data_IF_571050081316
#
_entry.id   IF_571050081316
#
_cell.length_a   1.000
_cell.length_b   1.000
_cell.length_c   1.000
_cell.angle_alpha   90.00
_cell.angle_beta   90.00
_cell.angle_gamma   90.00
#
_symmetry.space_group_name_H-M   'P 1'
#
loop_
_entity.id
_entity.type
_entity.pdbx_description
1 polymer ?
#
# COMPACT_ATOMS: atom_id res chain seq x y z
N UNK A 1 -5.98 1.26 11.43
CA UNK A 1 -8.01 1.71 10.78
C UNK A 1 -8.21 1.95 8.96
N UNK A 2 -7.30 1.83 8.63
CA UNK A 2 -6.95 2.11 7.13
C UNK A 2 -7.88 1.48 5.94
N UNK A 3 -7.44 0.10 6.89
CA UNK A 3 -8.72 -0.98 5.35
C UNK A 3 -9.84 -1.05 6.20
N UNK A 4 -10.43 -1.12 7.37
CA UNK A 4 -11.35 -1.41 8.41
C UNK A 4 -12.66 -1.54 7.79
N UNK A 5 -13.05 0.00 7.46
CA UNK A 5 -14.29 0.25 6.84
C UNK A 5 -14.52 -0.22 5.01
N UNK A 6 -13.26 -0.55 4.10
CA UNK A 6 -13.59 -1.27 3.10
C UNK A 6 -13.89 -2.61 2.90
N UNK A 7 -13.02 -3.35 4.40
CA UNK A 7 -12.91 -4.81 5.00
C UNK A 7 -14.62 -5.02 5.60
N UNK A 8 -15.05 -3.70 6.07
CA UNK A 8 -16.80 -4.42 6.00
C UNK A 8 -17.62 -4.48 5.28
N UNK A 9 -17.23 -3.25 4.10
CA UNK A 9 -18.60 -3.28 3.20
C UNK A 9 -18.28 -4.49 2.12
N UNK A 10 -16.62 -5.50 2.07
CA UNK A 10 -16.29 -6.20 1.14
C UNK A 10 -16.73 -8.20 1.92
N UNK A 11 -16.59 -7.70 3.14
CA UNK A 11 -17.28 -8.72 4.23
C UNK A 11 -18.60 -9.80 3.50
N UNK A 12 -18.93 -9.63 3.04
CA UNK A 12 -20.49 -10.03 2.55
C UNK A 12 -19.94 -11.43 1.31
N UNK A 13 -18.91 -10.92 0.61
CA UNK A 13 -17.85 -11.81 -0.61
C UNK A 13 -16.21 -11.92 0.26
N UNK A 14 -15.64 -13.28 0.44
CA UNK A 14 -14.31 -13.17 1.34
C UNK A 14 -13.67 -13.30 -0.22
N UNK A 15 -14.16 -13.73 -1.85
CA UNK A 15 -13.28 -12.92 -2.62
C UNK A 15 -12.99 -11.84 -2.88
N UNK A 16 -13.59 -11.09 -2.93
CA UNK A 16 -13.48 -9.61 -3.16
C UNK A 16 -12.95 -8.82 -1.94
N UNK A 17 -13.22 -9.24 -0.79
CA UNK A 17 -12.43 -9.11 0.45
C UNK A 17 -10.91 -9.19 0.33
N UNK A 18 -10.33 -10.46 -0.11
CA UNK A 18 -9.13 -11.07 -0.63
C UNK A 18 -8.06 -10.43 -1.61
N UNK A 19 -8.80 -10.49 -2.70
CA UNK A 19 -8.24 -9.34 -3.61
C UNK A 19 -8.17 -7.81 -3.16
N UNK A 20 -8.74 -6.99 -2.24
CA UNK A 20 -8.48 -6.07 -2.23
C UNK A 20 -7.82 -5.94 -1.01
N UNK A 21 -7.72 -7.05 0.14
CA UNK A 21 -6.41 -6.91 0.85
C UNK A 21 -5.08 -7.33 0.28
N UNK A 22 -5.17 -8.37 -0.60
CA UNK A 22 -3.85 -8.52 -1.48
C UNK A 22 -3.46 -7.60 -2.04
N UNK A 23 -3.90 -6.15 -2.83
CA UNK A 23 -3.70 -5.29 -3.49
C UNK A 23 -2.79 -4.42 -2.47
N UNK A 24 -3.43 -4.17 -1.36
CA UNK A 24 -2.52 -3.10 0.14
C UNK A 24 -1.50 -4.18 0.13
N UNK A 25 -1.65 -5.51 0.75
CA UNK A 25 -0.49 -6.32 1.26
C UNK A 25 0.72 -6.04 0.37
N UNK A 26 0.07 -6.27 -1.57
CA UNK A 26 1.54 -5.72 -2.78
C UNK A 26 2.40 -4.64 -2.36
N UNK A 27 1.36 -3.65 -2.47
CA UNK A 27 1.99 -2.46 -2.38
C UNK A 27 2.98 -1.93 -1.03
N UNK A 28 2.60 -3.01 0.38
CA UNK A 28 3.08 -2.43 1.26
C UNK A 28 4.47 -3.27 1.91
N UNK A 29 4.13 -4.76 1.52
CA UNK A 29 5.04 -5.74 2.34
C UNK A 29 5.22 -6.57 1.31
N UNK A 30 5.19 -6.22 -0.11
CA UNK A 30 5.66 -7.04 -1.16
C UNK A 30 7.36 -6.97 -1.07
N UNK A 31 8.22 -8.37 -1.17
CA UNK A 31 9.52 -8.33 -1.33
C UNK A 31 9.84 -7.95 -2.31
N UNK A 32 9.24 -7.78 -3.38
CA UNK A 32 9.49 -7.50 -4.79
C UNK A 32 8.94 -5.91 -5.23
N UNK A 33 8.48 -5.13 -4.28
CA UNK A 33 7.55 -3.89 -3.96
C UNK A 33 8.47 -2.72 -5.45
N UNK A 34 9.44 -2.53 -5.17
CA UNK A 34 10.40 -2.02 -6.07
C UNK A 34 10.07 -1.66 -7.84
N UNK A 35 9.83 -3.21 -8.26
CA UNK A 35 9.45 -3.51 -9.23
C UNK A 35 8.45 -3.01 -9.98
N UNK A 36 7.07 -2.38 -9.00
CA UNK A 36 5.83 -2.29 -9.35
C UNK A 36 5.27 -0.79 -8.81
N UNK A 37 6.18 -0.22 -7.74
CA UNK A 37 5.79 1.27 -7.33
C UNK A 37 7.18 2.23 -7.46
N UNK A 38 7.13 3.02 -7.18
CA UNK A 38 8.06 4.55 -7.43
C UNK A 38 7.47 5.36 -6.55
N UNK A 39 8.66 6.04 -5.67
CA UNK A 39 8.38 6.94 -4.61
C UNK A 39 8.42 8.45 -5.70
N UNK A 40 7.39 9.30 -5.24
CA UNK A 40 7.70 10.67 -5.85
C UNK A 40 7.47 11.87 -5.38
N UNK A 41 7.57 11.28 -3.91
CA UNK A 41 7.60 12.43 -2.82
C UNK A 41 8.03 12.04 -1.55
N UNK A 42 8.72 12.99 -0.70
CA UNK A 42 9.43 12.32 0.52
C UNK A 42 9.62 13.48 1.22
N UNK A 43 9.27 13.38 2.89
CA UNK A 43 9.42 14.46 3.70
C UNK A 43 10.35 14.17 4.60
N UNK A 44 11.34 15.18 5.30
CA UNK A 44 12.27 15.00 6.46
C UNK A 44 11.17 14.39 7.84
N UNK A 45 11.67 13.05 8.33
CA UNK A 45 11.12 12.99 9.78
C UNK A 45 12.04 12.52 10.66
N UNK A 46 11.61 13.34 12.18
CA UNK A 46 12.28 12.96 13.15
C UNK A 46 12.01 12.24 13.71
N UNK A 47 12.79 10.86 13.95
CA UNK A 47 12.72 9.57 14.74
C UNK A 47 12.40 10.43 16.10
N UNK A 48 11.79 9.17 17.34
CA UNK A 48 12.01 9.78 18.74
C UNK A 48 13.15 9.72 19.11
N UNK A 49 14.19 9.08 18.50
CA UNK A 49 15.52 8.38 18.69
C UNK A 49 16.12 10.25 18.38
N UNK A 50 15.59 10.80 17.82
CA UNK A 50 16.63 12.09 17.53
C UNK A 50 16.91 12.00 15.90
N UNK A 51 17.11 10.85 15.29
CA UNK A 51 17.45 10.31 14.03
C UNK A 51 16.54 10.87 12.90
N UNK A 52 16.98 12.09 11.77
CA UNK A 52 16.33 12.31 10.60
C UNK A 52 16.19 10.84 10.07
N UNK A 53 15.33 10.49 9.36
CA UNK A 53 14.94 9.78 8.02
C UNK A 53 13.99 10.05 7.44
N UNK A 54 13.91 9.91 5.86
CA UNK A 54 13.17 10.28 4.88
C UNK A 54 11.34 9.77 5.03
N UNK A 55 10.62 9.81 5.12
CA UNK A 55 9.35 9.48 5.12
C UNK A 55 8.57 9.43 3.50
N UNK A 56 8.13 8.52 3.05
CA UNK A 56 7.49 9.06 2.04
C UNK A 56 6.28 9.09 1.97
N UNK A 57 5.50 10.30 1.62
CA UNK A 57 4.21 10.87 1.74
C UNK A 57 3.39 10.86 -0.13
N UNK A 58 3.99 10.39 -1.11
CA UNK A 58 3.42 9.78 -2.39
C UNK A 58 4.19 8.75 -3.17
N UNK A 59 3.32 7.92 -3.69
CA UNK A 59 4.27 6.74 -4.76
C UNK A 59 3.56 6.50 -5.59
N UNK A 60 3.50 6.08 -6.67
CA UNK A 60 3.07 5.89 -7.93
C UNK A 60 3.05 3.99 -7.70
N UNK A 61 2.18 3.55 -8.51
CA UNK A 61 1.71 1.88 -8.40
C UNK A 61 1.73 1.99 -9.73
N UNK A 62 2.35 0.43 -10.34
CA UNK A 62 1.96 -0.01 -11.86
C UNK A 62 1.52 -1.36 -11.74
N UNK A 63 0.52 -1.28 -12.44
CA UNK A 63 -0.59 -2.46 -12.32
C UNK A 63 -1.02 -3.05 -13.61
N UNK A 64 -0.79 -4.20 -14.12
CA UNK A 64 -1.29 -4.88 -15.32
C UNK A 64 -2.90 -4.96 -15.25
N UNK A 65 -3.50 -4.24 -16.40
CA UNK A 65 -5.21 -3.76 -16.64
C UNK A 65 -5.70 -5.45 -16.00
N UNK A 66 -5.22 -6.41 -16.37
CA UNK A 66 -5.76 -7.59 -16.43
C UNK A 66 -6.09 -8.02 -14.33
N UNK A 67 -4.79 -7.13 -13.84
CA UNK A 67 -5.25 -7.50 -12.37
C UNK A 67 -6.37 -6.92 -11.47
N UNK A 68 -6.56 -5.54 -12.55
CA UNK A 68 -7.74 -4.87 -11.83
C UNK A 68 -9.12 -4.86 -12.78
N UNK A 69 -9.17 -5.39 -13.85
CA UNK A 69 -10.49 -5.89 -14.39
C UNK A 69 -11.24 -6.90 -13.38
#
# INVERSE_FOLDING_TARGET
LSVALSGTVLARCPACARNFANLYCNNICSPDQSLFTNVTRVVNHTTATGSTQLAVVEYQCFYEKSFAD
#
